data_IF_908843837162
#
_entry.id   IF_908843837162
#
_cell.length_a   1.000
_cell.length_b   1.000
_cell.length_c   1.000
_cell.angle_alpha   90.00
_cell.angle_beta   90.00
_cell.angle_gamma   90.00
#
_symmetry.space_group_name_H-M   'P 1'
#
loop_
_entity.id
_entity.type
_entity.pdbx_description
1 polymer ?
2 water ?
#
# COMPACT_ATOMS: atom_id res chain seq x y z
N UNK A 5 3.59 8.97 -17.27
CA UNK A 5 3.98 9.80 -16.09
C UNK A 5 2.76 10.31 -15.28
N UNK A 6 1.95 9.38 -14.71
CA UNK A 6 0.86 9.86 -13.86
C UNK A 6 1.40 10.42 -12.55
N UNK A 7 0.92 11.59 -12.13
CA UNK A 7 1.31 12.16 -10.84
C UNK A 7 0.83 11.30 -9.66
N UNK A 9 -1.23 11.61 -6.86
CA UNK A 9 -2.65 11.47 -6.56
C UNK A 9 -3.40 10.56 -7.55
N UNK A 10 -3.06 10.66 -8.84
CA UNK A 10 -3.61 9.77 -9.89
C UNK A 10 -3.28 8.30 -9.65
N UNK A 11 -2.02 8.01 -9.30
CA UNK A 11 -1.57 6.63 -9.04
C UNK A 11 -2.24 5.99 -7.83
N UNK A 12 -2.45 6.79 -6.80
CA UNK A 12 -3.17 6.43 -5.58
C UNK A 12 -4.67 6.19 -5.88
N UNK A 13 -5.33 7.10 -6.58
CA UNK A 13 -6.72 6.86 -7.02
C UNK A 13 -6.84 5.58 -7.86
N UNK A 14 -5.81 5.26 -8.66
CA UNK A 14 -5.83 4.01 -9.42
C UNK A 14 -5.76 2.77 -8.51
N UNK A 15 -4.95 2.84 -7.45
CA UNK A 15 -4.89 1.77 -6.48
C UNK A 15 -6.26 1.61 -5.82
N UNK A 16 -6.78 2.72 -5.28
CA UNK A 16 -8.05 2.74 -4.56
C UNK A 16 -9.23 2.24 -5.42
N UNK A 17 -9.33 2.70 -6.66
CA UNK A 17 -10.43 2.31 -7.55
C UNK A 17 -10.43 0.85 -8.00
N UNK A 18 -9.32 0.16 -7.78
CA UNK A 18 -9.24 -1.27 -8.04
C UNK A 18 -10.05 -2.08 -7.05
N UNK A 19 -10.28 -1.51 -5.86
CA UNK A 19 -11.04 -2.13 -4.78
C UNK A 19 -11.47 -1.03 -3.82
N UNK A 20 -12.60 -0.42 -4.12
CA UNK A 20 -13.04 0.80 -3.44
C UNK A 20 -13.40 0.56 -1.97
N UNK A 21 -14.11 -0.54 -1.70
CA UNK A 21 -14.59 -0.87 -0.36
C UNK A 21 -13.48 -1.26 0.61
N UNK A 22 -12.29 -1.54 0.08
CA UNK A 22 -11.16 -1.96 0.93
C UNK A 22 -10.82 -0.95 2.00
N UNK A 23 -10.47 -1.47 3.15
CA UNK A 23 -9.92 -0.71 4.25
C UNK A 23 -8.56 -0.05 3.91
N UNK A 24 -8.58 0.99 3.09
CA UNK A 24 -7.30 1.57 2.65
C UNK A 24 -6.66 2.40 3.76
N UNK A 25 -5.38 2.19 3.99
CA UNK A 25 -4.62 3.03 4.89
C UNK A 25 -3.42 3.54 4.09
N UNK A 26 -2.65 4.45 4.69
CA UNK A 26 -1.48 5.03 4.02
C UNK A 26 -0.46 3.95 3.67
N UNK A 27 -0.12 3.12 4.65
CA UNK A 27 0.79 2.00 4.49
C UNK A 27 0.37 0.99 3.42
N UNK A 28 -0.92 0.71 3.29
CA UNK A 28 -1.35 -0.33 2.34
C UNK A 28 -1.31 0.14 0.90
N UNK A 29 -1.73 1.39 0.68
CA UNK A 29 -1.55 2.05 -0.60
C UNK A 29 -0.05 2.11 -0.92
N UNK A 30 0.77 2.56 0.03
CA UNK A 30 2.22 2.68 -0.16
C UNK A 30 2.88 1.37 -0.51
N UNK A 31 2.45 0.28 0.12
CA UNK A 31 3.03 -1.01 -0.22
C UNK A 31 2.75 -1.44 -1.66
N UNK A 32 1.50 -1.26 -2.10
CA UNK A 32 1.13 -1.41 -3.53
C UNK A 32 1.98 -0.59 -4.51
N UNK A 33 2.44 0.57 -4.07
CA UNK A 33 3.17 1.48 -4.94
C UNK A 33 4.67 1.27 -4.81
N UNK A 34 5.04 0.27 -4.00
CA UNK A 34 6.44 0.01 -3.67
C UNK A 34 7.15 1.30 -3.13
N UNK A 36 7.82 3.84 0.67
CA UNK A 36 7.62 3.99 2.11
C UNK A 36 6.37 4.82 2.44
N UNK A 37 5.65 4.43 3.51
CA UNK A 37 4.55 5.31 3.90
C UNK A 37 4.97 6.80 4.02
N UNK A 38 6.14 7.07 4.62
CA UNK A 38 6.62 8.44 4.78
C UNK A 38 6.81 9.15 3.44
N UNK A 39 7.40 8.48 2.45
CA UNK A 39 7.52 9.08 1.12
C UNK A 39 6.14 9.36 0.51
N UNK A 40 5.22 8.39 0.59
CA UNK A 40 3.87 8.62 0.01
C UNK A 40 3.17 9.80 0.64
N UNK A 41 3.21 9.88 1.97
CA UNK A 41 2.61 11.02 2.65
C UNK A 41 3.24 12.32 2.14
N UNK A 42 4.56 12.29 1.96
CA UNK A 42 5.29 13.49 1.55
C UNK A 42 4.87 13.93 0.15
N UNK A 43 4.85 13.01 -0.80
CA UNK A 43 4.50 13.36 -2.17
C UNK A 43 3.05 13.84 -2.32
N UNK A 44 2.13 13.24 -1.57
CA UNK A 44 0.71 13.67 -1.55
C UNK A 44 0.53 15.08 -0.97
N UNK A 45 1.30 15.38 0.08
CA UNK A 45 1.25 16.69 0.73
C UNK A 45 1.75 17.82 -0.19
N UNK A 46 2.77 17.54 -0.99
CA UNK A 46 3.26 18.46 -2.04
C UNK A 46 2.20 18.80 -3.12
N UNK A 47 1.24 17.90 -3.32
CA UNK A 47 0.05 18.11 -4.19
C UNK A 47 -1.21 18.51 -3.40
N UNK A 48 -0.99 18.92 -2.15
CA UNK A 48 -2.04 19.44 -1.29
C UNK A 48 -3.23 18.50 -1.09
N UNK A 49 -2.93 17.24 -0.81
CA UNK A 49 -3.96 16.25 -0.52
C UNK A 49 -3.44 15.20 0.47
N UNK A 50 -4.30 14.29 0.88
CA UNK A 50 -3.84 13.14 1.67
C UNK A 50 -4.47 11.91 1.10
N UNK A 51 -4.06 10.75 1.60
CA UNK A 51 -4.63 9.51 1.14
C UNK A 51 -6.12 9.50 1.50
N UNK A 52 -6.46 10.04 2.67
CA UNK A 52 -7.85 9.99 3.15
C UNK A 52 -8.78 10.88 2.35
N UNK A 53 -8.27 12.00 1.85
CA UNK A 53 -9.07 12.88 1.00
C UNK A 53 -9.34 12.19 -0.30
N UNK A 54 -8.30 11.55 -0.84
CA UNK A 54 -8.42 10.85 -2.11
C UNK A 54 -9.38 9.67 -1.98
N UNK A 55 -9.28 8.94 -0.87
CA UNK A 55 -10.20 7.85 -0.58
C UNK A 55 -11.65 8.32 -0.68
N UNK A 56 -11.96 9.38 0.07
CA UNK A 56 -13.31 9.93 0.11
C UNK A 56 -13.79 10.30 -1.29
N UNK A 57 -12.96 11.00 -2.03
CA UNK A 57 -13.31 11.46 -3.36
C UNK A 57 -13.62 10.30 -4.31
N UNK A 58 -12.78 9.27 -4.28
CA UNK A 58 -13.01 8.04 -5.00
C UNK A 58 -14.35 7.41 -4.58
N UNK A 59 -14.64 7.43 -3.30
CA UNK A 59 -15.85 6.81 -2.84
C UNK A 59 -17.10 7.61 -3.25
N UNK A 61 -17.29 9.35 -5.93
CA UNK A 61 -17.40 9.18 -7.36
C UNK A 61 -18.10 7.87 -7.69
N UNK A 62 -17.81 6.83 -6.89
CA UNK A 62 -18.44 5.52 -7.06
C UNK A 62 -19.90 5.55 -6.63
N UNK A 63 -20.18 6.31 -5.57
CA UNK A 63 -21.54 6.47 -5.05
C UNK A 63 -22.51 6.98 -6.10
N UNK A 64 -22.06 7.88 -6.99
CA UNK A 64 -22.89 8.36 -8.10
C UNK A 64 -23.34 7.27 -9.05
N UNK A 65 -22.47 6.29 -9.28
CA UNK A 65 -22.74 5.18 -10.20
C UNK A 65 -23.76 4.19 -9.64
N UNK A 66 -23.78 4.02 -8.32
CA UNK A 66 -24.61 2.98 -7.69
C UNK A 66 -26.00 3.48 -7.26
N UNK A 67 -26.06 4.76 -6.96
CA UNK A 67 -27.27 5.34 -6.42
C UNK A 67 -28.42 5.29 -7.44
N UNK A 68 -28.09 5.22 -8.73
CA UNK A 68 -29.07 5.25 -9.83
C UNK A 68 -29.69 3.88 -10.13
N UNK A 69 -29.05 2.80 -9.68
CA UNK A 69 -29.54 1.47 -10.02
C UNK A 69 -30.77 1.10 -9.18
N UNK A 70 -31.75 0.53 -9.87
CA UNK A 70 -33.09 0.34 -9.30
C UNK A 70 -33.05 -0.52 -8.05
N UNK A 71 -33.67 -0.04 -6.97
CA UNK A 71 -33.78 -0.81 -5.75
C UNK A 71 -32.50 -0.95 -4.91
N UNK A 72 -31.38 -0.42 -5.39
CA UNK A 72 -30.21 -0.32 -4.54
C UNK A 72 -30.51 0.75 -3.48
N UNK A 73 -30.71 0.30 -2.25
CA UNK A 73 -30.98 1.18 -1.16
C UNK A 73 -29.73 2.02 -0.81
N UNK A 74 -29.94 3.19 -0.22
CA UNK A 74 -28.86 4.06 0.26
C UNK A 74 -27.87 3.24 1.13
N UNK A 75 -28.44 2.36 1.95
CA UNK A 75 -27.72 1.38 2.79
C UNK A 75 -26.75 0.50 2.00
N UNK A 76 -27.23 0.00 0.87
CA UNK A 76 -26.46 -0.85 -0.04
C UNK A 76 -25.32 -0.08 -0.68
N UNK A 77 -25.61 1.15 -1.09
CA UNK A 77 -24.60 1.98 -1.72
C UNK A 77 -23.44 2.20 -0.75
N UNK A 78 -23.76 2.50 0.49
CA UNK A 78 -22.74 2.86 1.47
C UNK A 78 -21.81 1.69 1.66
N UNK A 79 -22.37 0.50 1.81
CA UNK A 79 -21.59 -0.73 2.04
C UNK A 79 -20.70 -1.03 0.84
N UNK A 80 -21.24 -0.79 -0.36
CA UNK A 80 -20.48 -1.03 -1.59
C UNK A 80 -19.31 -0.04 -1.79
N UNK A 81 -19.40 1.11 -1.13
CA UNK A 81 -18.36 2.15 -1.16
C UNK A 81 -17.40 2.07 0.04
N UNK A 82 -17.66 1.15 0.96
CA UNK A 82 -16.76 0.85 2.05
C UNK A 82 -17.11 1.49 3.36
N UNK A 83 -18.31 2.07 3.45
CA UNK A 83 -18.80 2.68 4.68
C UNK A 83 -19.56 1.68 5.54
N UNK A 84 -19.31 1.72 6.84
CA UNK A 84 -19.97 0.82 7.74
C UNK A 84 -21.15 1.56 8.33
N UNK A 85 -21.17 2.88 8.15
CA UNK A 85 -22.15 3.72 8.80
C UNK A 85 -22.91 4.57 7.75
N UNK A 86 -24.22 4.31 7.60
CA UNK A 86 -25.06 5.10 6.66
C UNK A 86 -25.20 6.59 7.02
N UNK A 87 -25.33 6.91 8.32
CA UNK A 87 -25.33 8.31 8.79
C UNK A 87 -24.07 9.03 8.35
N UNK A 88 -22.93 8.40 8.61
CA UNK A 88 -21.67 9.00 8.18
C UNK A 88 -21.58 9.14 6.64
N UNK A 89 -21.90 8.05 5.92
CA UNK A 89 -21.95 8.13 4.46
C UNK A 89 -22.86 9.27 3.99
N UNK A 90 -24.09 9.35 4.53
CA UNK A 90 -24.97 10.48 4.20
C UNK A 90 -24.29 11.84 4.44
N UNK A 91 -23.63 11.99 5.59
CA UNK A 91 -22.94 13.24 5.94
C UNK A 91 -21.86 13.64 4.89
N UNK A 92 -21.08 12.66 4.47
CA UNK A 92 -19.97 12.95 3.57
C UNK A 92 -20.47 13.19 2.15
N UNK A 93 -21.55 12.49 1.78
CA UNK A 93 -22.20 12.72 0.46
C UNK A 93 -22.85 14.10 0.38
N UNK A 94 -23.59 14.45 1.41
CA UNK A 94 -24.18 15.79 1.47
C UNK A 94 -23.13 16.91 1.42
N UNK A 95 -21.98 16.73 2.09
CA UNK A 95 -20.89 17.69 2.02
C UNK A 95 -20.34 17.79 0.61
N UNK A 96 -20.15 16.65 -0.02
CA UNK A 96 -19.56 16.57 -1.35
C UNK A 96 -20.50 17.07 -2.47
N UNK A 97 -21.81 16.84 -2.34
CA UNK A 97 -22.74 17.08 -3.47
C UNK A 97 -23.83 18.14 -3.21
N UNK A 98 -24.00 18.47 -1.93
CA UNK A 98 -24.87 19.57 -1.51
C UNK A 98 -26.22 19.04 -1.10
N UNK A 100 -28.48 15.14 0.19
CA UNK A 100 -28.43 13.77 0.69
C UNK A 100 -28.48 12.74 -0.46
N UNK A 101 -27.95 11.51 -0.23
CA UNK A 101 -28.12 10.47 -1.24
C UNK A 101 -29.56 10.28 -1.70
N UNK A 102 -30.51 10.42 -0.77
CA UNK A 102 -31.92 10.24 -1.07
C UNK A 102 -32.41 11.32 -1.99
N UNK A 103 -32.01 12.56 -1.73
CA UNK A 103 -32.37 13.66 -2.63
C UNK A 103 -31.86 13.32 -4.02
N UNK A 104 -30.56 13.04 -4.14
CA UNK A 104 -29.96 12.73 -5.44
C UNK A 104 -30.68 11.62 -6.23
N UNK A 105 -31.04 10.56 -5.49
CA UNK A 105 -31.70 9.38 -6.04
C UNK A 105 -33.07 9.74 -6.61
N UNK A 106 -33.68 10.81 -6.07
CA UNK A 106 -35.01 11.27 -6.48
C UNK A 106 -34.98 12.27 -7.65
N UNK A 107 -33.88 12.98 -7.85
CA UNK A 107 -33.77 13.83 -9.06
C UNK A 107 -33.63 12.95 -10.30
N UNK A 108 -32.63 12.05 -10.27
CA UNK A 108 -32.28 11.16 -11.38
C UNK A 108 -33.48 10.38 -11.93
N UNK B 1 3.27 -3.14 14.07
CA UNK B 1 3.19 -4.64 14.02
C UNK B 1 2.68 -5.23 15.34
N UNK B 2 1.48 -4.79 15.73
CA UNK B 2 0.80 -5.31 16.92
C UNK B 2 -0.39 -6.16 16.49
N UNK B 3 -0.46 -7.38 17.04
CA UNK B 3 -1.57 -8.32 16.80
C UNK B 3 -1.54 -9.49 17.79
N UNK B 4 -2.69 -9.78 18.37
CA UNK B 4 -2.89 -11.04 19.08
C UNK B 4 -2.66 -12.16 18.05
N UNK B 5 -3.38 -12.11 16.93
CA UNK B 5 -3.24 -13.10 15.87
C UNK B 5 -2.73 -12.52 14.55
N UNK B 6 -1.58 -13.03 14.04
CA UNK B 6 -0.92 -12.51 12.86
C UNK B 6 -1.63 -12.85 11.55
N UNK B 7 -1.78 -11.83 10.71
CA UNK B 7 -2.46 -11.96 9.41
C UNK B 7 -1.47 -12.50 8.36
N UNK B 9 -0.09 -11.55 5.47
CA UNK B 9 1.09 -10.75 5.08
C UNK B 9 2.17 -10.64 6.18
N UNK B 10 1.76 -10.66 7.46
CA UNK B 10 2.71 -10.67 8.61
C UNK B 10 3.45 -12.02 8.70
N UNK B 11 2.71 -13.09 8.42
CA UNK B 11 3.29 -14.41 8.36
C UNK B 11 4.25 -14.55 7.18
N UNK B 12 3.87 -14.01 6.04
CA UNK B 12 4.80 -13.97 4.93
C UNK B 12 6.09 -13.16 5.25
N UNK B 13 5.95 -11.99 5.86
CA UNK B 13 7.15 -11.20 6.19
C UNK B 13 8.05 -11.93 7.18
N UNK B 14 7.48 -12.67 8.13
CA UNK B 14 8.29 -13.43 9.10
C UNK B 14 9.18 -14.45 8.37
N UNK B 15 8.57 -15.23 7.46
CA UNK B 15 9.27 -16.17 6.59
C UNK B 15 10.39 -15.45 5.81
N UNK B 16 10.03 -14.34 5.17
CA UNK B 16 11.01 -13.62 4.38
C UNK B 16 12.13 -13.11 5.27
N UNK B 17 11.79 -12.50 6.41
CA UNK B 17 12.80 -11.83 7.28
C UNK B 17 13.77 -12.77 7.96
N UNK B 18 13.39 -14.05 8.05
CA UNK B 18 14.26 -15.10 8.51
C UNK B 18 15.41 -15.38 7.55
N UNK B 19 15.22 -15.15 6.25
CA UNK B 19 16.31 -15.35 5.26
C UNK B 19 16.16 -14.41 4.07
N UNK B 20 16.49 -13.17 4.34
CA UNK B 20 16.14 -12.05 3.48
C UNK B 20 16.77 -12.20 2.10
N UNK B 21 18.03 -12.65 2.07
CA UNK B 21 18.77 -12.77 0.80
C UNK B 21 18.29 -13.93 -0.07
N UNK B 22 17.51 -14.86 0.51
CA UNK B 22 17.07 -16.07 -0.21
C UNK B 22 16.27 -15.64 -1.42
N UNK B 23 16.44 -16.38 -2.51
CA UNK B 23 15.73 -16.15 -3.75
C UNK B 23 14.31 -16.68 -3.59
N UNK B 24 13.45 -15.89 -2.95
CA UNK B 24 12.08 -16.30 -2.63
C UNK B 24 11.15 -16.25 -3.84
N UNK B 25 10.25 -17.24 -3.93
CA UNK B 25 9.16 -17.23 -4.90
C UNK B 25 7.88 -17.58 -4.15
N UNK B 26 6.73 -17.45 -4.80
CA UNK B 26 5.46 -17.82 -4.18
C UNK B 26 5.49 -19.28 -3.66
N UNK B 27 5.96 -20.18 -4.51
CA UNK B 27 5.98 -21.58 -4.17
C UNK B 27 6.88 -21.90 -2.95
N UNK B 28 8.04 -21.25 -2.91
CA UNK B 28 9.00 -21.42 -1.79
C UNK B 28 8.46 -20.93 -0.45
N UNK B 29 7.81 -19.75 -0.46
CA UNK B 29 7.13 -19.17 0.72
C UNK B 29 5.90 -19.96 1.13
N UNK B 30 5.04 -20.36 0.17
CA UNK B 30 3.87 -21.18 0.49
C UNK B 30 4.32 -22.47 1.15
N UNK B 31 5.40 -23.03 0.63
CA UNK B 31 6.00 -24.24 1.19
C UNK B 31 6.38 -24.10 2.68
N UNK B 32 6.95 -22.97 3.07
CA UNK B 32 7.31 -22.71 4.47
C UNK B 32 6.05 -22.59 5.35
N UNK B 33 4.97 -22.08 4.75
CA UNK B 33 3.68 -21.89 5.47
C UNK B 33 2.72 -23.12 5.46
N UNK B 34 3.12 -24.20 4.78
CA UNK B 34 2.30 -25.43 4.64
C UNK B 34 0.89 -25.13 4.07
N UNK B 36 -1.02 -24.35 -0.05
CA UNK B 36 -0.81 -24.41 -1.49
C UNK B 36 -0.39 -23.05 -2.04
N UNK B 37 0.46 -23.04 -3.07
CA UNK B 37 0.85 -21.77 -3.72
C UNK B 37 -0.36 -20.91 -4.15
N UNK B 38 -1.41 -21.53 -4.71
CA UNK B 38 -2.58 -20.76 -5.16
C UNK B 38 -3.39 -20.20 -4.00
N UNK B 39 -3.51 -20.94 -2.90
CA UNK B 39 -4.20 -20.40 -1.73
C UNK B 39 -3.46 -19.17 -1.19
N UNK B 40 -2.13 -19.26 -1.09
CA UNK B 40 -1.35 -18.15 -0.57
C UNK B 40 -1.56 -16.88 -1.41
N UNK B 41 -1.41 -17.01 -2.73
CA UNK B 41 -1.65 -15.87 -3.65
C UNK B 41 -3.05 -15.25 -3.42
N UNK B 42 -4.06 -16.09 -3.25
CA UNK B 42 -5.42 -15.65 -2.94
C UNK B 42 -5.54 -14.91 -1.61
N UNK B 43 -5.02 -15.50 -0.55
CA UNK B 43 -5.09 -14.84 0.75
C UNK B 43 -4.36 -13.52 0.71
N UNK B 44 -3.26 -13.44 -0.01
CA UNK B 44 -2.51 -12.19 -0.11
C UNK B 44 -3.24 -11.15 -0.98
N UNK B 45 -3.90 -11.60 -2.04
CA UNK B 45 -4.69 -10.71 -2.86
C UNK B 45 -5.82 -10.08 -2.03
N UNK B 46 -6.46 -10.90 -1.20
CA UNK B 46 -7.52 -10.43 -0.32
C UNK B 46 -7.03 -9.31 0.63
N UNK B 47 -5.72 -9.22 0.87
CA UNK B 47 -5.18 -8.12 1.66
C UNK B 47 -4.44 -7.16 0.76
N UNK B 48 -4.88 -7.11 -0.49
CA UNK B 48 -4.37 -6.20 -1.52
C UNK B 48 -2.84 -6.14 -1.60
N UNK B 49 -2.24 -7.32 -1.67
CA UNK B 49 -0.80 -7.43 -1.78
C UNK B 49 -0.39 -8.67 -2.59
N UNK B 50 0.89 -8.75 -2.93
CA UNK B 50 1.46 -10.01 -3.40
C UNK B 50 2.78 -10.29 -2.69
N UNK B 51 3.30 -11.50 -2.85
CA UNK B 51 4.53 -11.89 -2.18
C UNK B 51 5.69 -10.96 -2.66
N UNK B 52 5.69 -10.57 -3.93
CA UNK B 52 6.80 -9.71 -4.43
C UNK B 52 6.82 -8.29 -3.89
N UNK B 53 5.66 -7.69 -3.64
CA UNK B 53 5.62 -6.37 -2.95
C UNK B 53 6.09 -6.53 -1.50
N UNK B 54 5.76 -7.65 -0.85
CA UNK B 54 6.24 -7.90 0.51
C UNK B 54 7.73 -8.15 0.51
N UNK B 55 8.21 -8.85 -0.51
CA UNK B 55 9.65 -9.08 -0.63
C UNK B 55 10.42 -7.77 -0.74
N UNK B 56 9.94 -6.91 -1.63
CA UNK B 56 10.54 -5.57 -1.81
C UNK B 56 10.47 -4.79 -0.49
N UNK B 57 9.31 -4.85 0.15
CA UNK B 57 9.08 -4.17 1.41
C UNK B 57 10.04 -4.64 2.52
N UNK B 58 10.19 -5.96 2.68
CA UNK B 58 11.08 -6.46 3.70
C UNK B 58 12.50 -6.08 3.42
N UNK B 59 12.88 -6.19 2.16
CA UNK B 59 14.23 -5.86 1.75
C UNK B 59 14.60 -4.40 1.94
N UNK B 61 13.25 -2.33 4.09
CA UNK B 61 13.27 -2.13 5.54
C UNK B 61 14.60 -2.55 6.19
N UNK B 62 15.14 -3.68 5.73
CA UNK B 62 16.46 -4.16 6.15
C UNK B 62 17.63 -3.28 5.66
N UNK B 63 17.51 -2.78 4.43
CA UNK B 63 18.50 -1.89 3.81
C UNK B 63 18.74 -0.70 4.71
N UNK B 64 17.63 -0.12 5.16
CA UNK B 64 17.62 1.11 5.95
C UNK B 64 18.29 0.90 7.31
N UNK B 65 18.14 -0.31 7.85
CA UNK B 65 18.79 -0.75 9.07
C UNK B 65 20.30 -0.91 8.90
N UNK B 66 20.73 -1.31 7.71
CA UNK B 66 22.15 -1.61 7.47
C UNK B 66 22.94 -0.44 6.95
N UNK B 67 22.27 0.45 6.23
CA UNK B 67 22.90 1.60 5.57
C UNK B 67 23.38 2.71 6.50
N UNK B 68 22.89 2.70 7.75
CA UNK B 68 23.33 3.63 8.79
C UNK B 68 24.47 3.13 9.69
N UNK B 69 24.85 1.85 9.56
CA UNK B 69 25.92 1.25 10.38
C UNK B 69 27.27 1.40 9.72
N UNK B 70 28.29 1.65 10.55
CA UNK B 70 29.68 1.79 10.10
C UNK B 70 30.26 0.48 9.50
N UNK B 71 30.97 0.63 8.38
CA UNK B 71 31.59 -0.50 7.70
C UNK B 71 30.73 -1.13 6.63
N UNK B 72 29.55 -0.56 6.40
CA UNK B 72 28.63 -1.07 5.41
C UNK B 72 28.58 -0.19 4.19
N UNK B 73 29.41 -0.50 3.20
CA UNK B 73 29.30 0.12 1.91
C UNK B 73 27.96 -0.26 1.27
N UNK B 74 27.50 0.53 0.31
CA UNK B 74 26.24 0.26 -0.44
C UNK B 74 26.25 -1.15 -1.06
N UNK B 75 27.41 -1.56 -1.59
CA UNK B 75 27.56 -2.87 -2.25
C UNK B 75 27.29 -4.04 -1.28
N UNK B 76 27.81 -3.92 -0.07
CA UNK B 76 27.57 -4.90 0.98
C UNK B 76 26.11 -4.92 1.43
N UNK B 77 25.48 -3.75 1.48
CA UNK B 77 24.07 -3.65 1.84
C UNK B 77 23.24 -4.37 0.77
N UNK B 78 23.55 -4.12 -0.50
CA UNK B 78 22.88 -4.73 -1.64
C UNK B 78 22.85 -6.24 -1.50
N UNK B 79 24.01 -6.84 -1.31
CA UNK B 79 24.18 -8.29 -1.20
C UNK B 79 23.42 -8.86 0.00
N UNK B 80 23.54 -8.20 1.15
CA UNK B 80 22.84 -8.63 2.37
C UNK B 80 21.33 -8.65 2.24
N UNK B 81 20.80 -7.82 1.34
CA UNK B 81 19.36 -7.73 1.11
C UNK B 81 18.92 -8.57 -0.09
N UNK B 82 19.84 -9.29 -0.71
CA UNK B 82 19.47 -10.21 -1.81
C UNK B 82 19.51 -9.66 -3.22
N UNK B 83 20.23 -8.56 -3.44
CA UNK B 83 20.47 -8.01 -4.79
C UNK B 83 21.89 -8.38 -5.20
N UNK B 84 22.08 -8.87 -6.40
CA UNK B 84 23.44 -9.08 -6.87
C UNK B 84 23.88 -7.90 -7.74
N UNK B 85 22.92 -7.06 -8.08
CA UNK B 85 23.21 -5.87 -8.82
C UNK B 85 23.05 -4.68 -7.88
N UNK B 86 24.10 -3.89 -7.74
CA UNK B 86 24.05 -2.66 -6.94
C UNK B 86 23.12 -1.65 -7.61
N UNK B 87 23.30 -1.46 -8.92
CA UNK B 87 22.43 -0.58 -9.71
C UNK B 87 20.94 -0.83 -9.48
N UNK B 88 20.53 -2.10 -9.52
CA UNK B 88 19.15 -2.51 -9.27
C UNK B 88 18.71 -2.13 -7.84
N UNK B 89 19.55 -2.51 -6.86
CA UNK B 89 19.34 -2.14 -5.45
C UNK B 89 19.14 -0.64 -5.34
N UNK B 90 20.06 0.12 -5.93
CA UNK B 90 19.97 1.59 -5.92
C UNK B 90 18.66 2.09 -6.57
N UNK B 91 18.31 1.53 -7.72
CA UNK B 91 17.04 1.86 -8.34
C UNK B 91 15.83 1.55 -7.42
N UNK B 92 15.74 0.34 -6.85
CA UNK B 92 14.62 0.02 -5.93
C UNK B 92 14.53 0.95 -4.69
N UNK B 93 15.64 1.13 -4.00
CA UNK B 93 15.78 2.00 -2.83
C UNK B 93 15.34 3.46 -3.12
N UNK B 94 15.79 4.02 -4.23
CA UNK B 94 15.37 5.35 -4.60
C UNK B 94 13.86 5.47 -4.90
N UNK B 95 13.26 4.47 -5.55
CA UNK B 95 11.78 4.48 -5.72
C UNK B 95 11.09 4.38 -4.40
N UNK B 96 11.69 3.65 -3.48
CA UNK B 96 11.05 3.38 -2.23
C UNK B 96 11.20 4.59 -1.27
N UNK B 97 12.40 5.15 -1.21
CA UNK B 97 12.75 6.23 -0.26
C UNK B 97 12.83 7.66 -0.84
N UNK B 98 12.99 7.78 -2.15
CA UNK B 98 13.02 9.09 -2.79
C UNK B 98 14.38 9.72 -2.95
N UNK B 100 18.87 8.15 -3.31
CA UNK B 100 19.75 7.01 -3.41
C UNK B 100 20.25 6.58 -2.02
N UNK B 101 20.69 5.32 -1.87
CA UNK B 101 21.32 4.96 -0.60
C UNK B 101 22.47 5.90 -0.17
N UNK B 102 23.35 6.29 -1.08
CA UNK B 102 24.42 7.21 -0.69
C UNK B 102 23.93 8.60 -0.30
N UNK B 103 22.77 9.02 -0.81
CA UNK B 103 22.14 10.27 -0.34
C UNK B 103 21.56 10.12 1.08
N UNK B 104 20.85 9.02 1.36
CA UNK B 104 20.43 8.73 2.74
C UNK B 104 21.62 8.57 3.72
N UNK B 105 22.64 7.84 3.29
CA UNK B 105 23.82 7.60 4.12
C UNK B 105 24.44 8.91 4.61
N UNK B 106 24.52 9.90 3.70
CA UNK B 106 25.13 11.20 3.99
C UNK B 106 24.22 12.12 4.78
N UNK B 107 22.92 11.86 4.70
CA UNK B 107 21.96 12.67 5.43
C UNK B 107 21.89 12.22 6.89
N UNK B 108 21.87 10.89 7.09
CA UNK B 108 21.86 10.32 8.43
C UNK B 108 23.22 10.43 9.14
N UNK B 109 24.31 10.45 8.37
CA UNK B 109 25.66 10.64 8.90
C UNK B 109 25.86 12.07 9.39
N UNK B 110 25.30 13.04 8.66
CA UNK B 110 25.33 14.46 9.05
C UNK B 110 24.52 14.73 10.34
N UNK B 111 24.01 13.66 10.95
CA UNK B 111 23.12 13.72 12.12
C UNK B 111 23.43 12.63 13.15
#
# INVERSE_FOLDING_TARGET
SNALQPNXRTRVCTVINNNIAHEWTLARIASELLXSPSLLKKKLREEETSYSQLLTECRXQRALQLIVIHGFSIKRVAVSCGYHSVSYFIYVFRNYYGXTPTEYQERSAQRLSNRDSAAS
SNALQPNXRTRVCTVINNNIAHEWTLARIASELLXSPSLLKKKLREEETSYSQLLTECRXQRALQLIVIHGFSIKRVAVSCGYHSVSYFIYVFRNYYGXTPTEYQERSAQRLSNRDSAAS
#
